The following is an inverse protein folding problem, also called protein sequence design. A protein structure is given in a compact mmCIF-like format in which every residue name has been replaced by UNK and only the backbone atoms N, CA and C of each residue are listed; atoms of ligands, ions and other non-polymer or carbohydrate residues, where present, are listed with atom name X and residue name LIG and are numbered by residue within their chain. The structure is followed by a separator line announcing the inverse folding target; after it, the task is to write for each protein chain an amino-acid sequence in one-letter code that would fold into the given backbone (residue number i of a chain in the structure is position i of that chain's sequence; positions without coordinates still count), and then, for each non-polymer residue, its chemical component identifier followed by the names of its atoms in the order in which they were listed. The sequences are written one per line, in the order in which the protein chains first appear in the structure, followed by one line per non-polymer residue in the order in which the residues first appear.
data_IF_233035614454
#
_entry.id   IF_233035614454
#
_cell.length_a   1.000
_cell.length_b   1.000
_cell.length_c   1.000
_cell.angle_alpha   90.00
_cell.angle_beta   90.00
_cell.angle_gamma   90.00
#
_symmetry.space_group_name_H-M   'P 1'
#
loop_
_entity.id
_entity.type
_entity.pdbx_description
1 polymer ?
#
# COMPACT_ATOMS: atom_id res chain seq x y z
N UNK A 1 71.28 -6.49 49.76
CA UNK A 1 72.38 -7.85 49.31
C UNK A 1 71.63 -8.57 48.70
N UNK A 2 72.11 -8.48 47.66
CA UNK A 2 73.06 -10.19 47.16
C UNK A 2 72.07 -10.72 46.19
N UNK A 3 72.16 -11.39 45.14
CA UNK A 3 73.01 -11.27 44.06
C UNK A 3 72.73 -12.19 42.52
N UNK A 4 72.98 -12.09 41.51
CA UNK A 4 73.08 -12.59 40.52
C UNK A 4 72.71 -14.69 40.13
N UNK A 5 72.23 -14.97 39.45
CA UNK A 5 73.18 -15.01 37.97
C UNK A 5 72.37 -15.77 36.49
N UNK A 6 72.87 -15.29 35.92
CA UNK A 6 73.12 -16.32 34.31
C UNK A 6 71.99 -16.44 33.84
N UNK A 7 72.13 -16.31 32.66
CA UNK A 7 72.28 -16.90 31.10
C UNK A 7 71.89 -18.41 30.80
N UNK A 8 71.18 -19.05 29.76
CA UNK A 8 71.52 -19.43 28.61
C UNK A 8 70.17 -19.31 27.43
N UNK A 9 71.40 -18.84 26.35
CA UNK A 9 70.10 -18.73 24.64
C UNK A 9 70.09 -20.26 25.04
N UNK A 10 69.04 -20.54 23.69
CA UNK A 10 69.13 -21.60 22.52
C UNK A 10 68.28 -21.52 21.95
N UNK A 11 68.28 -20.64 20.44
CA UNK A 11 68.01 -20.79 19.28
C UNK A 11 67.22 -22.21 19.00
N UNK A 12 65.88 -21.72 18.30
CA UNK A 12 65.73 -22.47 16.87
C UNK A 12 64.01 -22.30 16.19
N UNK A 13 63.84 -22.18 15.37
CA UNK A 13 63.39 -22.16 13.80
C UNK A 13 61.52 -22.03 14.18
N UNK A 14 61.12 -20.98 13.44
CA UNK A 14 60.40 -21.18 12.17
C UNK A 14 59.22 -22.25 12.16
N UNK A 15 58.08 -21.83 12.51
CA UNK A 15 56.81 -22.13 12.23
C UNK A 15 55.61 -20.75 11.65
N UNK A 16 55.76 -20.41 10.65
CA UNK A 16 54.38 -19.68 10.18
C UNK A 16 53.61 -20.54 9.73
N UNK A 17 52.48 -20.81 10.97
CA UNK A 17 51.64 -21.08 10.54
C UNK A 17 50.25 -19.60 10.31
N UNK A 18 50.04 -19.47 8.76
CA UNK A 18 49.12 -18.26 8.56
C UNK A 18 47.71 -18.92 9.02
N UNK A 19 47.41 -18.70 10.31
CA UNK A 19 46.46 -18.76 10.05
C UNK A 19 44.91 -17.76 9.67
N UNK A 20 44.98 -18.37 8.19
CA UNK A 20 43.62 -17.10 7.77
C UNK A 20 42.21 -17.05 8.56
N UNK A 21 42.27 -15.54 9.47
CA UNK A 21 40.88 -15.45 9.71
C UNK A 21 40.02 -15.54 8.83
N UNK A 22 39.08 -16.36 8.16
CA UNK A 22 38.27 -15.91 7.79
C UNK A 22 36.99 -14.98 8.52
N UNK A 23 37.30 -13.70 8.72
CA UNK A 23 36.75 -12.87 8.72
C UNK A 23 34.86 -12.80 8.10
N UNK A 24 34.87 -14.27 8.58
CA UNK A 24 32.74 -14.18 8.38
C UNK A 24 32.34 -12.54 9.22
N UNK A 25 32.38 -11.71 8.07
CA UNK A 25 31.69 -10.50 8.63
C UNK A 25 30.09 -10.83 9.38
N UNK A 26 29.84 -11.27 10.24
CA UNK A 26 28.46 -10.79 11.19
C UNK A 26 27.77 -9.33 10.38
N UNK A 27 28.04 -8.61 9.48
CA UNK A 27 26.93 -7.87 9.18
C UNK A 27 25.81 -8.61 8.87
N UNK A 28 24.67 -8.67 9.64
CA UNK A 28 23.49 -9.04 9.91
C UNK A 28 22.41 -7.69 8.63
N UNK A 29 23.08 -8.01 7.50
CA UNK A 29 22.11 -7.80 6.32
C UNK A 29 21.09 -8.29 6.29
N UNK A 30 19.86 -7.92 6.43
CA UNK A 30 18.70 -8.56 5.77
C UNK A 30 18.75 -8.83 4.52
N UNK A 31 18.54 -9.76 4.10
CA UNK A 31 18.54 -10.60 2.46
C UNK A 31 17.56 -9.66 1.62
N UNK A 32 18.28 -8.62 1.66
CA UNK A 32 17.43 -7.60 0.71
C UNK A 32 16.60 -8.28 -0.65
N UNK A 33 15.87 -9.05 -0.86
CA UNK A 33 15.27 -9.19 -1.94
C UNK A 33 14.41 -10.89 -2.02
N UNK A 34 13.83 -11.29 -2.86
CA UNK A 34 13.04 -12.82 -3.15
C UNK A 34 14.27 -13.93 -2.87
N UNK A 35 14.01 -14.75 -2.38
CA UNK A 35 15.11 -15.49 -2.33
C UNK A 35 14.72 -17.16 -2.91
N UNK A 36 15.33 -17.50 -3.90
CA UNK A 36 15.23 -18.96 -4.46
C UNK A 36 15.89 -20.07 -3.66
N UNK A 37 15.32 -21.25 -3.86
CA UNK A 37 14.93 -22.61 -3.48
C UNK A 37 14.55 -23.28 -4.74
N UNK A 38 15.48 -24.68 -4.39
CA UNK A 38 15.02 -25.71 -5.45
C UNK A 38 14.71 -25.02 -7.08
N UNK A 39 15.19 -23.92 -7.61
CA UNK A 39 14.16 -23.01 -8.87
C UNK A 39 12.62 -22.97 -8.72
N UNK A 40 12.28 -22.24 -7.62
CA UNK A 40 11.12 -21.62 -7.28
C UNK A 40 11.61 -20.83 -6.07
N UNK A 41 11.52 -19.27 -6.76
CA UNK A 41 11.47 -17.98 -6.32
C UNK A 41 10.60 -17.47 -5.39
N UNK A 42 11.07 -17.28 -3.81
CA UNK A 42 9.61 -17.13 -2.85
C UNK A 42 9.90 -15.40 -2.56
N UNK A 43 8.49 -14.74 -2.83
CA UNK A 43 8.34 -13.21 -2.86
C UNK A 43 7.30 -12.82 -1.32
N UNK A 44 8.06 -12.00 -0.67
CA UNK A 44 6.79 -11.84 0.21
C UNK A 44 6.45 -10.55 0.08
N UNK A 45 5.22 -10.95 0.20
CA UNK A 45 4.15 -9.18 -0.62
C UNK A 45 3.29 -8.94 0.64
N UNK A 46 3.45 -7.93 1.05
CA UNK A 46 2.52 -6.58 1.88
C UNK A 46 0.92 -6.63 1.05
N UNK A 47 -0.12 -6.89 1.71
CA UNK A 47 -1.33 -6.34 1.00
C UNK A 47 -2.53 -6.35 1.97
N UNK A 48 -3.21 -5.34 1.59
CA UNK A 48 -4.73 -5.30 2.17
C UNK A 48 -5.47 -6.03 1.73
N UNK A 49 -6.44 -6.81 2.92
CA UNK A 49 -7.10 -7.99 2.51
C UNK A 49 -7.55 -8.36 1.53
N UNK A 50 -8.32 -6.86 1.23
CA UNK A 50 -9.42 -6.91 0.01
C UNK A 50 -8.89 -5.35 -0.91
N UNK A 51 -9.00 -5.88 -2.08
CA UNK A 51 -9.19 -7.27 -2.46
C UNK A 51 -7.64 -7.45 -3.11
N UNK A 52 -6.51 -6.63 -2.58
CA UNK A 52 -5.47 -7.36 -3.00
C UNK A 52 -4.66 -8.20 -2.61
N UNK A 53 -4.77 -9.01 -1.48
CA UNK A 53 -4.64 -10.18 -1.02
C UNK A 53 -5.26 -11.57 -1.44
N UNK A 54 -6.96 -11.00 -1.79
CA UNK A 54 -7.21 -11.81 -2.79
C UNK A 54 -6.78 -12.58 -4.50
N UNK A 55 -6.70 -11.05 -4.98
CA UNK A 55 -6.03 -11.37 -6.39
C UNK A 55 -4.61 -12.00 -5.92
N UNK A 56 -4.12 -11.31 -5.20
CA UNK A 56 -2.18 -11.84 -4.43
C UNK A 56 -2.67 -13.82 -4.89
N UNK A 57 -3.87 -14.05 -4.00
CA UNK A 57 -3.87 -15.19 -3.45
C UNK A 57 -4.55 -16.12 -4.69
N UNK A 58 -5.01 -15.51 -5.63
CA UNK A 58 -5.39 -15.92 -6.92
C UNK A 58 -4.27 -16.39 -7.72
N UNK A 59 -3.16 -15.33 -8.08
CA UNK A 59 -2.15 -15.63 -8.59
C UNK A 59 -1.21 -16.71 -7.96
N UNK A 60 -1.36 -16.72 -6.42
CA UNK A 60 -0.54 -17.85 -5.80
C UNK A 60 -1.02 -19.31 -6.60
N UNK A 61 -1.99 -19.45 -6.39
CA UNK A 61 -3.06 -20.81 -6.76
C UNK A 61 -2.66 -21.09 -8.08
N UNK A 62 -3.20 -20.21 -9.17
CA UNK A 62 -3.19 -20.92 -10.32
C UNK A 62 -2.15 -20.27 -11.21
N UNK A 63 -1.36 -19.33 -10.98
CA UNK A 63 -0.31 -18.83 -11.96
C UNK A 63 1.17 -19.11 -11.37
N UNK A 64 1.29 -18.72 -10.09
CA UNK A 64 2.95 -18.63 -9.57
C UNK A 64 3.65 -19.65 -9.65
N UNK A 65 3.26 -20.86 -9.79
CA UNK A 65 3.65 -22.38 -9.90
C UNK A 65 4.09 -22.23 -11.25
N UNK A 66 3.73 -22.13 -12.06
CA UNK A 66 4.07 -22.40 -13.78
C UNK A 66 5.19 -20.81 -14.02
N UNK A 67 4.92 -19.89 -13.98
CA UNK A 67 6.25 -18.63 -13.59
C UNK A 67 7.27 -19.16 -12.52
N UNK A 68 7.87 -20.36 -11.57
CA UNK A 68 8.81 -20.80 -10.71
C UNK A 68 8.65 -19.81 -9.82
N UNK A 69 7.28 -18.83 -9.33
CA UNK A 69 7.27 -18.60 -7.76
C UNK A 69 6.01 -18.97 -7.03
N UNK A 70 6.88 -18.28 -5.81
CA UNK A 70 6.01 -18.67 -4.66
C UNK A 70 5.80 -17.64 -3.65
N UNK A 71 4.40 -16.95 -3.61
CA UNK A 71 4.59 -16.04 -2.97
C UNK A 71 3.96 -16.27 -1.33
N UNK A 72 4.61 -15.33 -0.50
CA UNK A 72 3.90 -15.63 0.65
C UNK A 72 3.48 -13.56 1.21
N UNK A 73 2.25 -14.03 1.23
CA UNK A 73 1.17 -12.74 1.78
C UNK A 73 1.24 -12.71 3.06
N UNK A 74 1.30 -11.44 2.95
CA UNK A 74 1.09 -11.10 4.49
C UNK A 74 -0.01 -9.64 4.95
N UNK A 75 -1.09 -10.08 5.54
CA UNK A 75 -1.89 -8.55 5.72
C UNK A 75 -2.04 -7.69 6.09
N UNK A 76 -1.97 -6.66 5.80
CA UNK A 76 -1.93 -5.43 6.66
C UNK A 76 -2.92 -4.62 6.74
N UNK A 77 -4.06 -4.25 7.75
CA UNK A 77 -5.39 -3.57 7.80
C UNK A 77 -5.11 -1.78 8.06
N UNK A 78 -4.18 -1.34 7.86
CA UNK A 78 -3.51 -0.29 7.73
C UNK A 78 -2.89 0.39 6.79
N UNK A 79 -2.52 1.39 6.60
CA UNK A 79 -1.77 1.87 5.28
C UNK A 79 -0.97 2.73 5.61
N UNK A 80 -0.02 2.31 6.67
CA UNK A 80 1.06 3.07 7.34
C UNK A 80 2.22 1.82 7.68
N UNK A 81 2.12 0.50 7.62
CA UNK A 81 2.41 -0.07 8.19
C UNK A 81 3.18 -1.06 6.75
N UNK A 82 3.03 -0.86 5.51
CA UNK A 82 3.57 -1.66 4.09
C UNK A 82 4.82 -1.25 3.87
N UNK A 83 4.39 0.24 3.57
CA UNK A 83 5.51 0.55 3.26
C UNK A 83 6.80 1.16 4.52
N UNK A 84 6.49 0.96 5.67
CA UNK A 84 7.61 0.73 6.27
C UNK A 84 8.28 -0.93 6.40
N UNK A 85 7.63 -1.79 6.48
CA UNK A 85 7.61 -3.04 5.93
C UNK A 85 8.72 -3.51 4.54
N UNK A 86 8.52 -2.75 3.77
CA UNK A 86 9.32 -2.58 2.16
C UNK A 86 10.30 -1.83 2.45
N UNK A 87 10.93 -0.81 3.11
CA UNK A 87 11.87 0.01 2.94
C UNK A 87 12.96 -1.05 4.60
N UNK A 88 11.91 -1.22 5.43
CA UNK A 88 13.01 -2.33 6.41
C UNK A 88 13.55 -3.61 5.66
N UNK A 89 13.29 -3.79 4.55
CA UNK A 89 13.40 -5.13 3.83
C UNK A 89 12.92 -6.45 4.73
N UNK A 90 11.68 -6.21 5.30
CA UNK A 90 10.58 -7.46 5.61
C UNK A 90 9.85 -7.61 4.68
N UNK A 91 9.51 -7.32 3.55
CA UNK A 91 8.95 -7.43 2.36
C UNK A 91 9.86 -6.97 1.19
N UNK A 92 9.40 -7.83 -0.35
CA UNK A 92 9.87 -7.71 -0.90
C UNK A 92 9.10 -6.92 -2.12
N UNK A 93 7.66 -6.81 -1.65
CA UNK A 93 6.70 -6.04 -2.79
C UNK A 93 6.02 -5.78 -1.61
N UNK A 94 5.02 -4.25 -2.42
CA UNK A 94 3.58 -4.74 -1.70
C UNK A 94 2.54 -4.06 -2.49
N UNK A 95 1.26 -4.14 -2.58
CA UNK A 95 0.18 -3.74 -3.61
C UNK A 95 -1.03 -3.63 -2.37
N UNK A 96 -1.22 -2.33 -2.38
CA UNK A 96 -2.21 -1.76 -1.46
C UNK A 96 -2.23 -0.53 -2.29
N UNK A 97 -1.59 0.53 -2.60
CA UNK A 97 -1.34 1.91 -2.44
C UNK A 97 -1.58 2.42 -4.46
N UNK A 98 -2.14 3.45 -4.02
CA UNK A 98 -2.23 4.18 -5.17
C UNK A 98 -1.35 5.19 -5.78
N UNK A 99 -0.78 5.97 -7.26
CA UNK A 99 0.13 6.46 -7.16
C UNK A 99 0.67 7.80 -6.31
N UNK A 100 -0.56 8.44 -6.48
CA UNK A 100 -0.80 9.97 -5.21
C UNK A 100 -0.17 9.42 -3.59
N UNK A 101 -0.67 8.62 -3.07
CA UNK A 101 -0.37 7.73 -2.03
C UNK A 101 1.02 7.41 -1.92
N UNK A 102 1.42 6.66 -2.99
CA UNK A 102 3.35 6.54 -3.14
C UNK A 102 4.00 7.76 -2.76
N UNK A 103 3.63 8.80 -4.01
CA UNK A 103 4.00 10.16 -4.17
C UNK A 103 4.26 10.67 -2.89
N UNK A 104 2.94 11.30 -1.94
CA UNK A 104 2.96 11.17 -0.86
C UNK A 104 4.06 10.56 0.84
N UNK A 105 3.63 9.51 0.40
CA UNK A 105 4.58 8.98 0.83
C UNK A 105 6.10 8.65 1.00
N UNK A 106 6.70 8.75 -0.51
CA UNK A 106 8.46 9.31 -0.91
C UNK A 106 8.39 10.95 0.08
N UNK A 107 7.53 11.72 -0.27
CA UNK A 107 7.80 13.16 -0.33
C UNK A 107 7.86 12.79 1.42
N UNK A 108 7.50 12.06 2.19
CA UNK A 108 6.99 12.61 3.39
C UNK A 108 8.15 12.06 4.15
N UNK A 109 8.46 10.45 4.03
CA UNK A 109 9.49 9.47 4.99
C UNK A 109 10.58 9.29 3.89
N UNK A 110 10.62 9.83 2.60
CA UNK A 110 11.81 10.18 1.94
C UNK A 110 12.39 8.81 1.72
N UNK A 111 11.18 7.53 1.47
CA UNK A 111 11.49 6.85 0.85
C UNK A 111 11.92 6.55 -1.02
N UNK A 112 12.23 5.37 -1.31
CA UNK A 112 13.18 5.15 -2.71
C UNK A 112 12.36 3.66 -3.14
N UNK A 113 11.18 3.66 -3.87
CA UNK A 113 10.36 2.95 -4.09
C UNK A 113 10.23 3.00 -5.53
N UNK A 114 9.38 2.33 -6.74
CA UNK A 114 8.78 2.08 -7.93
C UNK A 114 8.02 1.48 -7.88
N UNK A 115 6.71 1.97 -8.36
CA UNK A 115 5.64 1.75 -8.65
C UNK A 115 5.63 1.17 -9.66
N UNK A 116 4.93 0.18 -10.52
CA UNK A 116 4.59 -0.26 -11.49
C UNK A 116 3.35 -0.24 -12.01
N UNK A 117 2.99 -0.05 -13.29
CA UNK A 117 1.71 -0.07 -13.78
C UNK A 117 0.57 -0.13 -12.89
N UNK A 118 -1.03 0.36 -13.04
CA UNK A 118 -1.80 0.44 -11.95
C UNK A 118 -2.74 -0.84 -12.42
N UNK A 119 -2.81 -2.06 -11.68
CA UNK A 119 -3.27 -3.82 -11.77
C UNK A 119 -5.26 -3.27 -11.29
N UNK A 120 -5.38 -2.72 -10.39
CA UNK A 120 -7.34 -2.18 -10.77
C UNK A 120 -7.33 -0.94 -10.22
N UNK A 121 -8.65 -0.26 -9.89
CA UNK A 121 -9.12 1.14 -9.44
C UNK A 121 -10.06 0.13 -8.41
N UNK A 122 -10.18 1.08 -7.29
CA UNK A 122 -11.04 1.17 -6.70
C UNK A 122 -11.85 2.30 -6.46
N UNK A 123 -12.92 2.78 -6.76
CA UNK A 123 -13.84 3.66 -6.46
C UNK A 123 -13.85 4.16 -4.72
N UNK A 124 -13.63 5.64 -4.93
CA UNK A 124 -13.60 5.83 -3.56
C UNK A 124 -15.33 6.53 -3.09
N UNK A 125 -15.75 5.78 -2.46
CA UNK A 125 -17.53 6.20 -1.99
C UNK A 125 -17.76 7.11 -1.13
N UNK A 126 -19.00 7.65 -0.82
CA UNK A 126 -19.54 8.82 0.08
C UNK A 126 -20.78 7.59 0.54
N UNK A 127 -20.41 7.01 1.57
CA UNK A 127 -21.52 6.10 2.78
C UNK A 127 -22.10 7.43 3.57
N UNK A 128 -23.22 6.24 4.18
CA UNK A 128 -23.70 7.16 5.36
C UNK A 128 -24.40 6.14 6.24
N UNK A 129 -24.88 5.55 7.50
CA UNK A 129 -25.93 4.67 7.89
C UNK A 129 -26.68 5.72 8.10
N UNK A 130 -27.28 6.74 8.07
CA UNK A 130 -28.55 7.41 8.47
C UNK A 130 -29.30 8.19 7.78
N UNK A 131 -28.23 8.36 6.42
CA UNK A 131 -29.20 9.16 4.68
C UNK A 131 -29.55 8.21 3.79
N UNK A 132 -30.51 8.21 3.02
CA UNK A 132 -30.75 7.40 2.04
C UNK A 132 -30.41 7.83 0.65
N UNK A 133 -30.07 9.69 0.63
CA UNK A 133 -29.91 10.14 -0.51
C UNK A 133 -28.27 11.76 -0.30
N UNK A 134 -28.57 11.98 -0.77
CA UNK A 134 -27.34 13.45 -0.66
C UNK A 134 -28.23 14.28 -0.69
N UNK A 135 -29.34 14.48 -1.04
CA UNK A 135 -30.43 15.55 -0.64
C UNK A 135 -31.11 15.53 0.80
N UNK A 136 -30.83 14.70 1.59
CA UNK A 136 -31.25 14.55 2.34
C UNK A 136 -30.17 15.23 4.05
N UNK A 137 -28.74 15.73 3.08
CA UNK A 137 -28.07 16.16 4.20
C UNK A 137 -28.09 17.53 4.83
N UNK A 138 -28.33 17.16 5.90
CA UNK A 138 -28.94 18.22 6.84
C UNK A 138 -28.04 19.39 6.96
N UNK A 139 -27.81 20.67 7.44
CA UNK A 139 -27.26 21.64 7.47
C UNK A 139 -26.42 21.55 8.88
N UNK A 140 -24.92 21.77 8.42
CA UNK A 140 -23.90 21.45 9.54
C UNK A 140 -23.29 19.75 10.11
N UNK A 141 -23.94 18.98 8.86
CA UNK A 141 -23.68 17.80 8.77
C UNK A 141 -22.25 17.71 9.35
N UNK A 142 -22.33 16.18 9.78
CA UNK A 142 -20.55 15.72 9.86
C UNK A 142 -20.50 14.74 9.24
N UNK A 143 -19.01 15.17 8.93
CA UNK A 143 -18.31 14.48 7.45
C UNK A 143 -16.73 13.79 7.98
N UNK A 144 -16.44 12.41 8.04
CA UNK A 144 -15.45 11.66 8.28
C UNK A 144 -14.63 11.59 6.73
N UNK A 145 -13.42 12.48 6.33
CA UNK A 145 -12.36 12.10 5.45
C UNK A 145 -11.39 11.06 6.48
N UNK A 146 -10.40 10.98 5.44
CA UNK A 146 -8.64 10.49 5.76
C UNK A 146 -8.22 10.94 6.17
N UNK A 147 -7.12 10.95 7.33
CA UNK A 147 -6.23 11.78 7.72
C UNK A 147 -4.80 12.03 6.77
N UNK A 148 -4.75 10.98 6.30
CA UNK A 148 -3.11 11.26 5.38
C UNK A 148 -3.61 12.07 4.27
N UNK A 149 -2.68 13.01 3.90
CA UNK A 149 -2.67 14.00 2.45
C UNK A 149 -3.55 14.03 1.21
N UNK A 150 -3.10 12.35 0.89
CA UNK A 150 -3.56 12.18 -0.68
C UNK A 150 -4.78 11.83 -0.14
N UNK A 151 -5.67 10.88 0.67
CA UNK A 151 -6.78 10.39 1.00
C UNK A 151 -7.29 11.60 1.26
N UNK A 152 -7.33 12.75 2.27
CA UNK A 152 -7.97 13.91 2.68
C UNK A 152 -8.24 14.68 1.51
N UNK A 153 -7.86 15.02 0.48
CA UNK A 153 -7.59 15.65 -0.64
C UNK A 153 -8.29 15.23 -1.79
N UNK A 154 -8.30 13.25 -1.80
CA UNK A 154 -9.35 12.54 -3.01
C UNK A 154 -10.47 12.65 -2.07
N UNK A 155 -10.82 12.42 -0.80
CA UNK A 155 -12.13 12.29 -0.22
C UNK A 155 -13.01 13.96 -0.51
N UNK A 156 -11.94 15.18 -0.51
CA UNK A 156 -12.24 16.84 -0.52
C UNK A 156 -13.12 16.80 -2.12
N UNK A 157 -12.27 15.79 -2.99
CA UNK A 157 -12.77 15.79 -4.09
C UNK A 157 -13.92 15.61 -4.44
N UNK A 158 -14.03 13.73 -3.67
CA UNK A 158 -15.86 13.48 -3.82
C UNK A 158 -16.79 14.57 -3.48
N UNK A 159 -16.69 15.16 -2.66
CA UNK A 159 -17.64 15.64 -1.35
C UNK A 159 -17.90 17.47 -2.85
N UNK A 160 -16.75 17.82 -3.61
CA UNK A 160 -16.76 18.36 -4.64
C UNK A 160 -16.94 17.88 -5.36
N UNK A 161 -16.98 17.02 -6.35
CA UNK A 161 -17.70 15.94 -7.45
C UNK A 161 -19.67 15.72 -7.12
N UNK A 162 -19.92 15.30 -5.51
CA UNK A 162 -21.04 15.25 -4.99
C UNK A 162 -21.94 16.46 -5.35
N UNK A 163 -20.96 17.62 -5.55
CA UNK A 163 -22.03 18.92 -5.16
C UNK A 163 -22.54 19.08 -4.04
N UNK A 164 -21.27 18.84 -2.66
CA UNK A 164 -21.57 19.41 -1.62
C UNK A 164 -20.68 20.58 -1.20
N UNK A 165 -19.54 20.73 -1.94
CA UNK A 165 -19.01 21.79 -1.41
C UNK A 165 -18.22 22.47 -2.73
N UNK A 166 -17.94 23.38 -3.13
CA UNK A 166 -16.53 23.69 -3.74
C UNK A 166 -14.75 23.83 -3.40
N UNK A 167 -14.12 23.44 -3.64
CA UNK A 167 -13.02 23.53 -3.64
C UNK A 167 -12.45 25.03 -4.37
N UNK A 168 -11.47 25.99 -3.69
CA UNK A 168 -10.54 27.00 -4.51
C UNK A 168 -9.77 26.99 -5.79
N UNK A 169 -9.90 27.92 -6.43
CA UNK A 169 -9.57 27.14 -7.90
C UNK A 169 -8.02 27.40 -7.92
N UNK A 170 -7.34 26.15 -8.60
CA UNK A 170 -5.98 26.14 -8.90
C UNK A 170 -5.26 25.16 -7.02
N UNK A 171 -6.07 24.66 -6.40
CA UNK A 171 -5.69 23.21 -5.78
C UNK A 171 -5.18 22.14 -6.25
N UNK A 172 -4.35 21.77 -5.72
CA UNK A 172 -3.63 20.39 -5.98
C UNK A 172 -4.50 19.73 -5.39
N UNK A 173 -4.88 18.59 -6.04
CA UNK A 173 -5.87 17.66 -5.30
C UNK A 173 -5.27 16.76 -4.54
N UNK A 174 -4.11 16.44 -4.33
CA UNK A 174 -3.01 15.54 -3.67
C UNK A 174 -2.80 16.09 -2.56
N UNK A 175 -2.64 17.01 -2.00
CA UNK A 175 -2.66 18.43 -0.95
C UNK A 175 -3.48 18.60 -0.65
N UNK A 176 -4.73 19.09 -1.39
CA UNK A 176 -6.02 19.64 -0.52
C UNK A 176 -6.31 19.34 1.15
N UNK A 177 -6.83 20.09 1.62
CA UNK A 177 -6.97 20.55 2.74
C UNK A 177 -8.66 21.23 3.26
N UNK A 178 -9.27 20.76 4.20
CA UNK A 178 -10.52 21.79 4.73
C UNK A 178 -10.39 22.83 4.47
N UNK A 179 -9.45 23.39 4.86
CA UNK A 179 -9.20 25.04 4.51
C UNK A 179 -9.26 25.41 3.25
N UNK A 180 -8.99 24.62 2.70
CA UNK A 180 -9.25 24.68 0.71
C UNK A 180 -10.66 24.63 0.13
N UNK A 181 -11.49 24.59 1.27
CA UNK A 181 -12.90 24.72 0.66
C UNK A 181 -13.47 26.11 0.87
N UNK A 182 -13.66 26.48 -0.59
CA UNK A 182 -14.08 28.04 -1.08
C UNK A 182 -15.50 28.10 -0.47
N UNK A 183 -16.64 27.10 -0.66
CA UNK A 183 -17.77 27.13 -0.88
C UNK A 183 -18.34 25.50 -0.01
N UNK A 184 -19.12 25.83 1.17
CA UNK A 184 -19.96 24.76 1.63
C UNK A 184 -21.01 25.33 2.35
N UNK A 185 -22.20 25.39 1.30
CA UNK A 185 -23.09 25.37 1.40
C UNK A 185 -24.25 24.80 2.54
N UNK A 186 -23.49 23.59 3.16
CA UNK A 186 -24.63 22.74 4.26
C UNK A 186 -24.01 22.98 5.39
N UNK A 187 -22.46 24.01 5.33
CA UNK A 187 -21.63 24.11 6.79
C UNK A 187 -21.26 22.66 6.92
N UNK A 188 -21.31 21.74 6.11
CA UNK A 188 -20.48 20.34 6.48
C UNK A 188 -19.62 21.04 8.07
N UNK A 189 -19.28 19.52 8.65
CA UNK A 189 -18.20 19.73 9.83
C UNK A 189 -17.42 18.80 9.35
N UNK A 190 -16.06 18.76 8.67
CA UNK A 190 -15.19 17.71 9.01
C UNK A 190 -14.33 17.39 9.74
N UNK A 191 -14.00 16.02 9.79
CA UNK A 191 -13.27 15.26 10.92
C UNK A 191 -12.18 14.84 10.26
N UNK A 192 -10.65 14.46 10.65
CA UNK A 192 -9.72 13.79 9.68
C UNK A 192 -9.90 12.13 10.85
N UNK A 193 -10.09 11.10 10.45
CA UNK A 193 -9.66 10.31 11.08
C UNK A 193 -8.60 8.89 9.81
N UNK A 194 -8.13 7.58 11.05
CA UNK A 194 -7.16 6.90 10.03
C UNK A 194 -8.66 6.66 9.12
N UNK A 195 -7.78 6.03 7.67
CA UNK A 195 -8.75 5.84 6.48
C UNK A 195 -9.69 4.52 7.14
N UNK A 196 -8.83 3.57 7.80
CA UNK A 196 -9.37 2.34 8.23
C UNK A 196 -10.76 2.68 9.17
N UNK A 197 -10.56 3.28 9.83
CA UNK A 197 -11.81 4.09 11.01
C UNK A 197 -12.89 4.15 10.18
N UNK A 198 -12.89 4.70 8.91
CA UNK A 198 -14.01 5.54 8.86
C UNK A 198 -15.31 4.79 8.44
N UNK A 199 -15.03 3.61 8.11
CA UNK A 199 -16.32 2.74 8.04
C UNK A 199 -17.13 2.69 8.36
N UNK A 200 -16.27 1.84 9.60
CA UNK A 200 -16.69 1.70 11.24
C UNK A 200 -17.35 2.91 12.41
N UNK A 201 -16.82 4.38 11.41
CA UNK A 201 -17.36 5.64 12.54
C UNK A 201 -18.65 6.07 11.91
N UNK A 202 -19.05 5.04 10.36
CA UNK A 202 -20.68 5.83 9.84
C UNK A 202 -21.76 6.19 10.97
N UNK A 203 -21.77 5.76 12.09
CA UNK A 203 -22.70 4.84 12.83
C UNK A 203 -22.61 6.83 13.82
N UNK A 204 -21.28 7.35 13.64
CA UNK A 204 -21.46 9.03 14.50
C UNK A 204 -21.38 9.81 13.57
N UNK A 205 -21.53 9.69 12.14
CA UNK A 205 -21.54 10.92 11.06
C UNK A 205 -22.55 10.74 10.59
N UNK A 206 -22.80 12.02 9.74
CA UNK A 206 -23.89 11.86 8.61
C UNK A 206 -22.97 11.10 7.37
N UNK A 207 -22.18 11.60 7.04
CA UNK A 207 -21.48 11.18 6.14
C UNK A 207 -19.79 10.58 6.11
N UNK A 208 -19.33 9.37 5.22
CA UNK A 208 -17.49 9.27 5.47
C UNK A 208 -17.12 9.32 3.77
N UNK A 209 -16.10 9.71 3.50
CA UNK A 209 -15.91 9.27 2.26
C UNK A 209 -14.57 7.95 2.62
N UNK A 210 -15.06 6.87 2.19
CA UNK A 210 -14.79 5.33 2.41
C UNK A 210 -13.91 5.07 0.94
N UNK A 211 -12.52 4.56 1.25
CA UNK A 211 -11.86 3.83 0.36
C UNK A 211 -12.53 2.52 -0.10
N UNK A 212 -12.29 2.09 -1.35
CA UNK A 212 -12.98 0.82 -1.56
C UNK A 212 -12.53 -0.16 -0.79
N UNK A 213 -11.25 -0.73 -0.86
CA UNK A 213 -11.25 -1.91 0.26
C UNK A 213 -11.72 -1.48 1.54
N UNK A 214 -11.76 -0.70 2.59
CA UNK A 214 -12.11 -0.85 3.33
C UNK A 214 -13.94 -0.57 3.66
N UNK A 215 -14.29 -0.38 1.92
CA UNK A 215 -15.87 -0.52 1.85
C UNK A 215 -15.89 -1.93 2.08
N UNK A 216 -15.41 -2.78 1.04
CA UNK A 216 -15.40 -3.93 0.47
C UNK A 216 -15.21 -5.00 2.47
N UNK A 217 -14.27 -4.76 3.12
CA UNK A 217 -13.75 -4.97 4.33
C UNK A 217 -15.02 -5.16 5.25
N UNK A 218 -15.52 -3.57 5.01
CA UNK A 218 -17.14 -3.85 5.96
C UNK A 218 -18.05 -4.27 5.58
N UNK A 219 -17.95 -5.15 4.75
CA UNK A 219 -18.99 -6.04 3.87
C UNK A 219 -20.22 -4.89 2.58
N UNK A 220 -19.75 -3.89 2.85
CA UNK A 220 -20.50 -2.57 1.88
C UNK A 220 -19.69 -2.99 -0.07
N UNK A 221 -21.55 -2.91 -0.54
CA UNK A 221 -21.11 -3.03 -2.01
C UNK A 221 -20.73 -1.14 -2.23
N UNK A 222 -19.90 -0.66 -2.78
CA UNK A 222 -19.70 0.55 -3.19
C UNK A 222 -20.51 0.94 -4.16
N UNK A 223 -21.11 0.29 -5.16
CA UNK A 223 -22.66 0.04 -5.91
C UNK A 223 -23.93 0.55 -5.44
N UNK A 224 -24.32 -0.43 -4.36
CA UNK A 224 -25.49 -0.18 -3.67
C UNK A 224 -25.62 0.49 -2.49
N UNK A 225 -24.30 0.54 -1.78
CA UNK A 225 -24.30 1.19 -0.22
C UNK A 225 -23.77 2.82 -0.49
N UNK A 226 -23.13 3.25 -1.57
CA UNK A 226 -22.99 4.65 -1.00
C UNK A 226 -23.77 5.29 -2.28
N UNK A 227 -23.68 6.71 -1.39
CA UNK A 227 -24.67 7.56 -1.93
C UNK A 227 -24.00 8.19 -3.27
N UNK A 228 -22.68 8.63 -3.46
CA UNK A 228 -22.02 8.78 -4.25
C UNK A 228 -21.12 8.14 -4.47
N UNK A 229 -20.62 7.69 -6.17
CA UNK A 229 -19.30 6.88 -5.71
C UNK A 229 -18.45 6.98 -7.05
N UNK A 230 -17.35 7.24 -7.25
CA UNK A 230 -15.99 7.78 -7.89
C UNK A 230 -16.28 7.20 -9.27
N UNK A 231 -16.08 7.54 -10.42
CA UNK A 231 -15.68 7.54 -11.58
C UNK A 231 -14.73 6.51 -11.33
N UNK A 232 -14.89 5.49 -12.09
CA UNK A 232 -13.75 4.18 -12.51
C UNK A 232 -13.06 4.38 -13.43
N UNK A 233 -13.97 4.67 -14.64
CA UNK A 233 -13.10 5.11 -15.63
C UNK A 233 -12.35 6.00 -15.67
N UNK A 234 -11.07 5.68 -16.14
CA UNK A 234 -9.66 6.69 -16.69
C UNK A 234 -9.79 7.24 -15.28
N UNK A 235 -9.22 6.22 -14.14
CA UNK A 235 -9.14 6.85 -12.87
C UNK A 235 -7.39 6.97 -12.53
N UNK A 236 -7.25 8.46 -12.17
CA UNK A 236 -5.74 8.51 -12.01
C UNK A 236 -4.63 7.50 -10.49
N UNK A 237 -6.16 6.84 -9.77
CA UNK A 237 -6.00 5.94 -8.86
C UNK A 237 -5.33 4.22 -8.54
N UNK A 238 -4.99 4.00 -9.96
CA UNK A 238 -5.02 2.46 -10.21
C UNK A 238 -3.88 2.03 -8.87
N UNK A 239 -4.30 0.59 -8.39
CA UNK A 239 -3.49 0.16 -7.52
C UNK A 239 -2.59 -0.80 -8.07
N UNK A 240 -0.86 -0.28 -7.49
CA UNK A 240 -0.28 -1.07 -8.22
C UNK A 240 0.97 -1.69 -6.99
N UNK A 241 1.57 -3.16 -8.05
CA UNK A 241 2.90 -3.48 -6.97
C UNK A 241 3.86 -2.52 -7.09
N UNK A 242 4.32 -2.15 -5.62
CA UNK A 242 5.38 -1.26 -5.74
C UNK A 242 6.39 -2.46 -4.86
N UNK A 243 8.04 -1.82 -5.09
CA UNK A 243 9.13 -2.36 -4.65
C UNK A 243 9.91 -1.56 -4.28
N UNK A 244 10.89 -1.77 -4.12
CA UNK A 244 12.29 -1.25 -3.29
C UNK A 244 12.93 -0.38 -5.14
N UNK A 245 13.62 0.98 -5.40
CA UNK A 245 14.22 1.49 -6.30
C UNK A 245 15.07 0.81 -6.71
N UNK A 246 15.99 0.02 -5.91
CA UNK A 246 17.06 -1.04 -6.29
C UNK A 246 16.46 -2.33 -6.72
N UNK A 247 14.92 -2.67 -6.67
CA UNK A 247 14.76 -4.35 -6.91
C UNK A 247 14.06 -4.12 -8.49
N UNK A 248 13.38 -2.98 -8.61
CA UNK A 248 12.84 -2.62 -9.99
C UNK A 248 12.79 -3.44 -11.37
N UNK A 249 14.74 -4.26 -11.02
CA UNK A 249 14.81 -4.83 -12.05
C UNK A 249 14.84 -6.50 -11.93
N UNK A 250 14.68 -6.31 -10.81
CA UNK A 250 14.69 -7.81 -10.09
C UNK A 250 13.76 -8.90 -11.07
N UNK A 251 14.00 -9.93 -11.52
CA UNK A 251 13.35 -11.17 -12.81
C UNK A 251 12.27 -11.71 -11.85
N UNK A 252 12.25 -11.83 -10.59
CA UNK A 252 11.00 -12.07 -9.65
C UNK A 252 9.39 -11.42 -9.65
N UNK A 253 10.35 -10.04 -9.51
CA UNK A 253 9.20 -8.89 -9.21
C UNK A 253 8.46 -8.38 -10.45
N UNK A 254 9.38 -8.27 -11.01
CA UNK A 254 9.13 -7.53 -12.68
C UNK A 254 7.97 -9.24 -13.19
N UNK A 255 8.44 -10.42 -13.10
CA UNK A 255 7.59 -11.49 -13.28
C UNK A 255 6.32 -11.75 -12.46
N UNK A 256 6.36 -11.71 -11.36
CA UNK A 256 5.06 -11.16 -10.13
C UNK A 256 4.11 -9.74 -11.01
N UNK A 257 4.76 -8.99 -11.86
CA UNK A 257 3.90 -7.83 -12.18
C UNK A 257 3.32 -7.91 -13.21
N UNK A 258 4.13 -8.85 -14.42
CA UNK A 258 3.52 -9.13 -15.04
C UNK A 258 2.22 -10.54 -15.16
N UNK A 259 2.18 -11.72 -14.00
CA UNK A 259 1.18 -12.27 -13.45
C UNK A 259 0.29 -11.10 -13.48
N UNK A 260 0.20 -10.12 -12.64
CA UNK A 260 -0.61 -9.10 -12.08
C UNK A 260 -1.74 -8.83 -13.21
N UNK A 261 -0.65 -8.84 -14.35
CA UNK A 261 -1.66 -7.96 -15.52
C UNK A 261 -1.94 -9.07 -16.68
N UNK A 262 -2.17 -10.36 -16.03
CA UNK A 262 -2.83 -11.09 -17.19
C UNK A 262 -3.92 -11.36 -17.66
N UNK A 263 -4.54 -11.87 -18.79
CA UNK A 263 -5.79 -11.99 -18.92
C UNK A 263 -6.91 -12.73 -17.85
N UNK A 264 -6.03 -13.70 -17.29
CA UNK A 264 -6.70 -14.81 -16.29
C UNK A 264 -7.10 -13.54 -14.35
N UNK A 265 -6.10 -12.83 -14.72
CA UNK A 265 -6.14 -11.83 -13.19
C UNK A 265 -6.94 -10.82 -14.02
N UNK A 266 -7.40 -10.18 -14.63
CA UNK A 266 -8.68 -9.44 -15.05
C UNK A 266 -9.69 -10.41 -15.32
N UNK A 267 -10.03 -11.75 -15.84
CA UNK A 267 -11.17 -12.41 -15.58
C UNK A 267 -11.63 -12.52 -14.20
N UNK A 268 -10.47 -12.96 -13.15
CA UNK A 268 -10.96 -12.93 -12.04
C UNK A 268 -11.30 -12.02 -11.27
N UNK A 269 -10.84 -10.61 -11.50
CA UNK A 269 -11.36 -9.62 -10.78
C UNK A 269 -12.68 -9.19 -11.39
N UNK A 270 -12.86 -9.12 -13.11
CA UNK A 270 -14.14 -9.25 -13.37
C UNK A 270 -15.73 -9.95 -13.08
N UNK A 271 -15.03 -11.37 -12.16
CA UNK A 271 -16.19 -12.42 -12.06
C UNK A 271 -16.27 -12.06 -10.67
N UNK A 272 -15.43 -12.03 -9.93
CA UNK A 272 -15.59 -11.65 -8.26
C UNK A 272 -15.97 -10.20 -8.07
N UNK A 273 -15.51 -9.17 -8.64
CA UNK A 273 -16.02 -7.83 -8.39
C UNK A 273 -16.98 -7.60 -9.56
N UNK A 274 -18.10 -8.43 -10.01
CA UNK A 274 -18.83 -8.27 -11.44
C UNK A 274 -19.97 -6.62 -10.81
N UNK A 275 -19.85 -6.25 -9.71
CA UNK A 275 -21.08 -5.33 -9.50
C UNK A 275 -19.73 -3.95 -9.80
N UNK A 276 -18.34 -4.00 -10.04
CA UNK A 276 -17.65 -3.07 -10.18
C UNK A 276 -17.23 -2.48 -9.54
N UNK A 277 -17.24 -2.56 -7.96
CA UNK A 277 -16.45 -2.58 -6.94
C UNK A 277 -14.81 -2.08 -6.97
N UNK A 278 -14.89 -3.14 -7.68
CA UNK A 278 -12.91 -3.20 -8.42
C UNK A 278 -13.18 -3.27 -9.99
N UNK A 279 -12.07 -2.82 -10.40
CA UNK A 279 -12.45 -2.60 -11.88
C UNK A 279 -10.88 -2.63 -12.38
N UNK A 280 -10.32 -3.96 -13.48
CA UNK A 280 -9.33 -3.59 -13.76
C UNK A 280 -8.81 -2.53 -14.49
N UNK A 281 -7.34 -2.02 -14.16
CA UNK A 281 -6.79 -0.84 -15.17
C UNK A 281 -6.20 -1.14 -16.20
N UNK A 282 -5.84 -2.15 -16.65
CA UNK A 282 -5.36 -2.62 -17.81
C UNK A 282 -5.99 -3.71 -19.27
#
# INVERSE_FOLDING_TARGET
MSAFTRRTLLTASAGAAALALSSCGLAGGKDEGPTEKDGVTTIVVGASPKPHAEILQFVQDELAQEAGLSLKITQYTDYQIPNQALNDGDLDANFYQTPNFLEQQEKEKGYEFHGFEGIHVEPMGLYSDSLASLDEVPDGAKAAIANDPANTGRGLALFEAAGLITLKEGVDVISATPADIAENPKNIEFTTLEAAQIARSLGDVDLGAVNGNYALEAGKSPKDDSLFLEPGEDSPYGNMLVVREADKDNEALVKLNELLHSDEVKAFIEETYSDGSVIPAF
#
